data_IF_192932611539
#
_entry.id   IF_192932611539
#
_cell.length_a   1.000
_cell.length_b   1.000
_cell.length_c   1.000
_cell.angle_alpha   90.00
_cell.angle_beta   90.00
_cell.angle_gamma   90.00
#
_symmetry.space_group_name_H-M   'P 1'
#
loop_
_entity.id
_entity.type
_entity.pdbx_description
1 polymer ?
#
# COMPACT_ATOMS: atom_id res chain seq x y z
N UNK A 1 5.98 -25.50 -1.64
CA UNK A 1 6.34 -25.19 -2.54
C UNK A 1 6.93 -23.65 -2.48
N UNK A 2 7.66 -23.59 -2.64
CA UNK A 2 8.65 -21.54 -2.01
C UNK A 2 8.05 -21.13 -3.56
N UNK A 3 7.22 -20.56 -3.55
CA UNK A 3 7.20 -18.95 -4.42
C UNK A 3 8.85 -18.49 -4.51
N UNK A 4 9.86 -18.67 -4.95
CA UNK A 4 10.93 -17.92 -4.94
C UNK A 4 10.94 -16.61 -6.22
N UNK A 5 10.25 -16.00 -6.66
CA UNK A 5 10.21 -14.81 -7.41
C UNK A 5 11.31 -14.94 -8.05
N UNK A 6 11.86 -14.53 -9.35
CA UNK A 6 12.67 -14.74 -9.98
C UNK A 6 12.34 -13.61 -10.80
N UNK A 7 13.02 -12.31 -10.51
CA UNK A 7 12.64 -10.81 -11.31
C UNK A 7 13.18 -10.96 -12.54
N UNK A 8 12.73 -10.26 -13.43
CA UNK A 8 13.33 -9.82 -14.86
C UNK A 8 12.93 -8.17 -14.42
N UNK A 9 13.99 -7.17 -14.94
CA UNK A 9 13.95 -5.57 -14.45
C UNK A 9 13.19 -4.89 -15.22
N UNK A 10 12.10 -5.44 -16.53
CA UNK A 10 11.93 -4.61 -17.53
C UNK A 10 10.50 -4.04 -17.51
N UNK A 11 9.80 -4.05 -16.56
CA UNK A 11 8.24 -3.34 -16.80
C UNK A 11 7.95 -2.75 -14.98
N UNK A 12 8.98 -1.74 -14.82
CA UNK A 12 8.49 -0.83 -14.09
C UNK A 12 7.48 0.43 -14.63
N UNK A 13 6.70 0.69 -14.22
CA UNK A 13 6.22 2.01 -14.52
C UNK A 13 6.97 3.02 -14.52
N UNK A 14 7.55 3.56 -15.40
CA UNK A 14 8.41 4.57 -15.81
C UNK A 14 7.54 5.82 -15.71
N UNK A 15 7.84 7.06 -14.59
CA UNK A 15 7.45 8.06 -14.24
C UNK A 15 6.32 8.90 -15.16
N UNK A 16 5.35 8.73 -15.34
CA UNK A 16 4.32 9.82 -15.85
C UNK A 16 4.01 10.85 -14.85
N UNK A 17 4.49 12.36 -14.85
CA UNK A 17 3.97 13.02 -14.32
C UNK A 17 2.93 13.29 -13.30
N UNK A 18 2.70 13.12 -12.26
CA UNK A 18 1.11 13.81 -11.85
C UNK A 18 0.44 14.72 -11.84
N UNK A 19 1.22 15.39 -13.28
CA UNK A 19 0.03 16.98 -14.05
C UNK A 19 -0.14 16.80 -15.19
N UNK A 20 0.27 15.16 -15.92
CA UNK A 20 0.07 15.36 -17.67
C UNK A 20 -1.64 14.93 -17.67
N UNK A 21 -2.54 14.88 -16.73
CA UNK A 21 -3.76 14.09 -17.12
C UNK A 21 -4.52 14.62 -16.09
N UNK A 22 -5.60 15.68 -16.23
CA UNK A 22 -6.30 16.43 -15.04
C UNK A 22 -6.94 15.66 -14.21
N UNK A 23 -6.29 14.75 -13.41
CA UNK A 23 -6.51 14.49 -12.23
C UNK A 23 -6.60 14.92 -10.75
N UNK A 24 -7.69 14.37 -9.95
CA UNK A 24 -7.38 14.85 -8.64
C UNK A 24 -6.07 14.47 -7.44
N UNK A 25 -5.24 15.57 -7.06
CA UNK A 25 -3.89 15.24 -6.24
C UNK A 25 -4.17 14.12 -5.17
N UNK A 26 -4.72 14.09 -4.51
CA UNK A 26 -5.00 12.28 -3.51
C UNK A 26 -4.74 11.03 -4.31
N UNK A 27 -6.04 10.63 -4.90
CA UNK A 27 -6.39 9.53 -5.62
C UNK A 27 -5.16 8.95 -6.49
N UNK A 28 -4.87 10.00 -7.37
CA UNK A 28 -3.31 9.59 -8.33
C UNK A 28 -2.46 9.13 -7.78
N UNK A 29 -2.02 9.77 -6.11
CA UNK A 29 -0.91 9.86 -5.74
C UNK A 29 -0.96 8.53 -5.25
N UNK A 30 -2.15 7.72 -4.23
CA UNK A 30 -2.52 6.50 -4.02
C UNK A 30 -2.36 5.14 -5.34
N UNK A 31 -2.97 5.42 -6.43
CA UNK A 31 -2.75 4.86 -7.62
C UNK A 31 -1.20 5.03 -7.99
N UNK A 32 -0.70 5.74 -7.97
CA UNK A 32 0.82 5.76 -8.45
C UNK A 32 1.36 4.88 -7.52
N UNK A 33 1.41 5.03 -5.97
CA UNK A 33 2.57 4.39 -4.95
C UNK A 33 1.92 2.46 -4.78
N UNK A 34 0.54 2.76 -4.48
CA UNK A 34 0.02 1.37 -4.17
C UNK A 34 -0.07 0.13 -5.44
N UNK A 35 -0.84 0.87 -6.25
CA UNK A 35 -1.40 0.32 -7.50
C UNK A 35 -2.84 0.55 -7.66
N UNK A 36 -3.40 -0.13 -8.48
CA UNK A 36 -5.14 -0.68 -8.37
C UNK A 36 -5.09 -1.71 -8.25
N UNK A 37 -6.54 -2.06 -7.54
CA UNK A 37 -7.04 -3.43 -7.41
C UNK A 37 -7.74 -3.69 -8.85
N UNK A 38 -7.64 -4.99 -8.70
CA UNK A 38 -8.72 -5.95 -10.16
C UNK A 38 -10.21 -5.34 -10.10
N UNK A 39 -10.90 -5.85 -11.18
CA UNK A 39 -12.01 -5.64 -10.79
C UNK A 39 -13.09 -4.68 -10.84
N UNK A 40 -14.79 -4.27 -11.06
CA UNK A 40 -15.36 -3.44 -10.62
C UNK A 40 -15.57 -3.47 -9.45
N UNK A 41 -15.63 -2.07 -8.87
CA UNK A 41 -16.14 -1.69 -7.30
C UNK A 41 -17.70 -1.82 -7.33
N UNK A 42 -18.82 -2.66 -6.38
CA UNK A 42 -20.07 -1.95 -6.05
C UNK A 42 -20.07 -0.63 -5.06
N UNK A 43 -20.89 -0.16 -5.35
CA UNK A 43 -21.10 0.91 -4.70
C UNK A 43 -22.22 0.36 -3.39
N UNK A 44 -22.40 -0.92 -3.34
CA UNK A 44 -22.84 -1.56 -2.11
C UNK A 44 -22.20 -1.62 -0.65
N UNK A 45 -22.47 -1.22 0.38
CA UNK A 45 -21.17 -1.32 1.76
C UNK A 45 -21.22 -2.62 1.69
N UNK A 46 -19.91 -2.62 2.25
CA UNK A 46 -19.12 -3.90 2.61
C UNK A 46 -18.80 -3.83 3.70
N UNK A 47 -19.56 -4.57 4.72
CA UNK A 47 -18.71 -5.34 6.17
C UNK A 47 -17.22 -5.37 5.94
N UNK A 48 -16.20 -4.87 7.28
CA UNK A 48 -14.90 -4.96 7.61
C UNK A 48 -14.07 -6.03 7.03
N UNK A 49 -14.69 -6.85 7.45
CA UNK A 49 -14.19 -8.21 7.26
C UNK A 49 -14.44 -8.69 5.58
N UNK A 50 -15.37 -8.51 5.14
CA UNK A 50 -15.86 -9.37 3.95
C UNK A 50 -15.13 -8.43 2.62
N UNK A 51 -14.44 -7.35 2.96
CA UNK A 51 -14.07 -6.05 2.23
C UNK A 51 -12.49 -6.28 2.20
N UNK A 52 -11.92 -7.17 3.18
CA UNK A 52 -10.61 -7.40 3.29
C UNK A 52 -10.61 -8.72 2.99
N UNK A 53 -11.63 -9.73 2.62
CA UNK A 53 -11.17 -10.91 1.77
C UNK A 53 -11.40 -11.03 0.25
N UNK A 54 -12.58 -9.88 -0.28
CA UNK A 54 -12.69 -8.94 -1.60
C UNK A 54 -11.25 -8.77 -2.07
N UNK A 55 -10.60 -7.27 -1.38
CA UNK A 55 -9.75 -6.83 -1.61
C UNK A 55 -8.15 -8.03 -1.91
N UNK A 56 -8.10 -9.20 -1.38
CA UNK A 56 -7.46 -10.40 -1.10
C UNK A 56 -7.31 -10.64 -2.59
N UNK A 57 -8.81 -11.21 -3.14
CA UNK A 57 -9.02 -11.55 -4.30
C UNK A 57 -8.36 -10.62 -5.43
N UNK A 58 -8.93 -9.87 -5.62
CA UNK A 58 -8.46 -8.58 -6.35
C UNK A 58 -7.35 -7.39 -6.29
N UNK A 59 -5.95 -8.49 -6.79
CA UNK A 59 -4.56 -8.08 -6.24
C UNK A 59 -4.10 -8.18 -7.78
N UNK A 60 -3.64 -6.74 -8.07
CA UNK A 60 -3.06 -6.70 -9.53
C UNK A 60 -1.42 -7.77 -9.20
N UNK A 61 -1.47 -7.72 -10.78
CA UNK A 61 -0.60 -8.75 -10.78
C UNK A 61 1.02 -8.40 -9.92
N UNK A 62 2.00 -8.91 -9.42
CA UNK A 62 3.09 -8.64 -8.45
C UNK A 62 4.01 -7.91 -9.58
N UNK A 63 4.12 -7.96 -10.53
CA UNK A 63 5.18 -6.74 -11.37
C UNK A 63 4.71 -5.70 -11.03
N UNK A 64 3.18 -4.76 -10.92
CA UNK A 64 2.82 -4.00 -11.09
C UNK A 64 2.77 -2.91 -9.84
N UNK A 65 4.07 -3.07 -8.68
CA UNK A 65 3.81 -2.48 -7.61
C UNK A 65 5.24 -1.14 -7.91
N UNK A 66 4.71 -0.05 -7.07
CA UNK A 66 5.79 0.72 -7.06
C UNK A 66 7.27 -0.08 -5.81
N UNK A 67 8.14 0.84 -6.33
CA UNK A 67 9.49 0.70 -5.45
C UNK A 67 9.39 1.14 -4.53
N UNK A 68 8.52 2.18 -4.26
CA UNK A 68 8.75 2.62 -2.33
C UNK A 68 7.59 1.65 -1.94
N UNK A 69 6.94 0.77 -1.95
CA UNK A 69 6.28 -0.30 -1.37
C UNK A 69 7.15 -1.40 -1.20
N UNK A 70 7.66 -1.96 -2.41
CA UNK A 70 8.47 -2.82 -2.44
C UNK A 70 9.75 -2.54 -0.70
N UNK A 71 10.59 -1.44 -1.22
CA UNK A 71 10.87 -0.76 -0.09
C UNK A 71 10.80 -0.89 1.14
N UNK A 72 8.92 -0.48 1.45
CA UNK A 72 8.64 -0.48 2.58
C UNK A 72 8.46 -1.48 3.44
N UNK A 73 8.01 -2.93 2.89
CA UNK A 73 7.30 -4.02 3.06
C UNK A 73 8.87 -4.71 3.37
N UNK A 74 9.94 -4.98 2.42
CA UNK A 74 11.38 -5.23 2.67
C UNK A 74 11.71 -4.77 4.44
N UNK A 75 11.62 -3.60 4.63
CA UNK A 75 11.80 -3.16 5.84
C UNK A 75 10.80 -3.48 6.80
N UNK A 76 9.65 -3.68 6.75
CA UNK A 76 8.94 -4.18 7.98
C UNK A 76 9.33 -5.37 8.27
N UNK A 77 9.81 -6.32 6.68
CA UNK A 77 9.92 -8.12 7.27
C UNK A 77 11.17 -7.77 8.11
N UNK A 78 12.37 -7.17 7.71
CA UNK A 78 13.24 -6.49 8.19
C UNK A 78 13.40 -6.22 9.76
N UNK A 79 12.19 -6.11 10.40
CA UNK A 79 11.52 -6.00 11.75
C UNK A 79 10.42 -6.98 12.74
N UNK A 80 10.22 -7.76 11.54
CA UNK A 80 9.08 -8.54 11.66
C UNK A 80 10.38 -9.95 12.64
N UNK A 81 10.05 -10.05 13.73
CA UNK A 81 10.57 -11.25 14.63
C UNK A 81 10.75 -13.12 13.81
N UNK A 82 9.64 -13.04 13.19
CA UNK A 82 9.69 -14.45 12.65
C UNK A 82 9.88 -14.14 11.48
N UNK A 83 10.99 -14.45 10.80
CA UNK A 83 11.59 -14.19 9.03
C UNK A 83 11.27 -15.47 8.48
N UNK A 84 10.58 -16.40 9.27
CA UNK A 84 9.95 -17.45 8.29
C UNK A 84 8.40 -17.89 7.56
N UNK A 85 8.17 -16.00 8.14
CA UNK A 85 6.73 -15.84 7.53
C UNK A 85 7.05 -14.65 7.11
N UNK A 86 6.48 -14.73 5.49
CA UNK A 86 6.55 -13.59 4.47
C UNK A 86 5.79 -12.50 4.75
N UNK A 87 5.70 -11.40 4.80
CA UNK A 87 5.29 -10.22 4.98
C UNK A 87 4.96 -9.85 3.96
N UNK A 88 3.15 -10.05 3.83
CA UNK A 88 2.62 -9.62 2.15
C UNK A 88 2.19 -8.42 2.47
N UNK A 89 2.08 -7.62 1.12
CA UNK A 89 1.10 -6.43 1.05
C UNK A 89 0.02 -6.45 0.09
N UNK A 90 -1.16 -5.89 0.48
CA UNK A 90 -2.19 -5.61 -0.32
C UNK A 90 -2.71 -4.50 -0.78
N UNK A 91 -2.59 -3.76 -1.78
CA UNK A 91 -3.80 -2.41 -1.79
C UNK A 91 -5.28 -2.68 -1.76
N UNK A 92 -5.60 -1.68 -1.31
CA UNK A 92 -7.50 -1.62 -1.36
C UNK A 92 -7.48 -0.57 -2.02
N UNK A 93 -6.73 0.30 -2.79
CA UNK A 93 -7.27 1.42 -3.64
C UNK A 93 -8.20 0.94 -4.84
N UNK A 94 -9.70 1.28 -5.28
CA UNK A 94 -10.62 0.84 -5.75
C UNK A 94 -10.96 -0.10 -5.19
N UNK A 95 -11.25 -0.83 -3.86
CA UNK A 95 -12.09 -1.75 -3.60
C UNK A 95 -13.52 -1.19 -2.56
N UNK A 96 -14.35 -2.08 -1.61
CA UNK A 96 -14.92 -1.46 -0.70
C UNK A 96 -14.04 -1.63 0.69
N UNK A 97 -13.05 -1.44 0.80
CA UNK A 97 -11.96 -1.18 1.61
C UNK A 97 -11.47 0.11 1.59
N UNK A 98 -11.32 0.81 0.82
CA UNK A 98 -10.80 1.86 0.50
C UNK A 98 -12.22 2.86 0.64
N UNK A 99 -13.38 2.78 -0.62
CA UNK A 99 -14.49 3.05 -0.81
C UNK A 99 -15.24 3.76 0.60
N UNK A 100 -15.18 2.30 1.60
CA UNK A 100 -16.51 2.61 2.49
C UNK A 100 -15.52 2.62 4.02
N UNK A 101 -14.11 2.17 4.19
CA UNK A 101 -13.16 2.17 5.48
C UNK A 101 -12.51 3.30 5.26
N UNK A 102 -12.17 3.30 4.27
CA UNK A 102 -11.28 4.74 4.25
C UNK A 102 -9.78 3.83 4.53
N UNK A 103 -8.98 2.30 3.73
CA UNK A 103 -7.87 2.05 4.21
C UNK A 103 -7.40 1.74 2.68
N UNK A 104 -6.15 2.49 2.43
CA UNK A 104 -5.85 2.33 0.99
C UNK A 104 -4.88 1.04 0.85
N UNK A 105 -4.45 0.50 1.83
CA UNK A 105 -3.82 -0.46 1.52
C UNK A 105 -3.45 -1.62 3.01
N UNK A 106 -3.02 -2.28 3.07
CA UNK A 106 -2.52 -3.57 4.03
C UNK A 106 -1.42 -4.59 3.89
N UNK A 107 -0.84 -4.48 5.40
CA UNK A 107 0.33 -5.20 5.50
C UNK A 107 0.01 -6.83 6.07
N UNK A 108 0.06 -8.15 5.95
CA UNK A 108 -0.20 -8.80 6.61
C UNK A 108 1.09 -10.03 7.13
N UNK A 109 0.83 -10.59 8.04
CA UNK A 109 2.45 -11.13 8.43
C UNK A 109 2.01 -12.26 9.61
N UNK A 110 1.62 -13.36 9.03
CA UNK A 110 0.84 -14.81 9.71
C UNK A 110 -0.66 -14.34 9.74
N UNK A 111 -0.74 -14.02 11.06
CA UNK A 111 -2.50 -13.45 11.73
C UNK A 111 -2.83 -12.19 11.42
N UNK A 112 -1.47 -11.55 11.76
CA UNK A 112 -1.80 -9.91 11.90
C UNK A 112 -1.61 -9.52 10.94
N UNK A 113 -2.44 -8.02 11.16
CA UNK A 113 -2.42 -7.37 9.56
C UNK A 113 -2.32 -5.92 10.26
N UNK A 114 -2.17 -5.04 9.42
CA UNK A 114 -2.24 -3.40 9.96
C UNK A 114 -2.30 -3.08 8.52
N UNK A 115 -3.50 -1.84 8.89
CA UNK A 115 -4.00 -1.00 7.90
C UNK A 115 -3.02 0.28 7.50
N UNK A 116 -3.12 0.82 6.51
CA UNK A 116 -2.02 1.74 5.77
C UNK A 116 -3.34 2.80 5.10
N UNK A 117 -2.93 3.66 5.31
CA UNK A 117 -3.63 4.97 4.47
C UNK A 117 -2.34 5.67 4.23
N UNK A 118 -2.43 6.59 3.04
CA UNK A 118 -1.71 7.39 1.94
C UNK A 118 -1.69 8.73 2.06
N UNK A 119 -1.50 9.43 2.52
CA UNK A 119 -1.41 11.10 2.39
C UNK A 119 -0.63 11.72 1.64
N UNK A 120 -0.96 12.58 1.14
CA UNK A 120 -0.24 13.92 0.50
C UNK A 120 -0.35 15.15 1.73
N UNK A 121 -1.02 15.07 2.41
CA UNK A 121 -1.01 16.33 3.20
C UNK A 121 -1.39 15.22 4.54
N UNK A 122 -0.92 16.47 6.30
CA UNK A 122 -1.52 16.16 7.31
C UNK A 122 -2.71 15.88 6.98
N UNK A 123 -3.01 15.02 7.94
CA UNK A 123 -4.79 15.13 8.61
C UNK A 123 -4.34 14.75 9.93
N UNK A 124 -5.57 14.95 10.52
CA UNK A 124 -6.13 14.63 12.00
C UNK A 124 -6.72 13.82 12.46
N UNK A 125 -6.75 12.66 11.47
CA UNK A 125 -7.43 11.88 11.55
C UNK A 125 -7.16 10.46 10.32
N UNK A 126 -7.02 9.13 10.64
CA UNK A 126 -6.91 8.25 9.89
C UNK A 126 -7.90 7.33 10.98
N UNK A 127 -9.12 6.33 9.70
CA UNK A 127 -9.16 5.37 9.97
C UNK A 127 -8.31 3.39 9.74
N UNK A 128 -7.47 4.06 9.63
CA UNK A 128 -6.20 3.21 9.23
C UNK A 128 -5.38 2.85 10.94
N UNK A 129 -4.65 2.33 10.77
CA UNK A 129 -3.49 1.88 11.89
C UNK A 129 -2.49 2.86 11.76
N UNK A 130 -2.21 3.11 10.69
CA UNK A 130 -0.58 3.46 9.84
C UNK A 130 -0.95 4.87 9.01
N UNK A 131 -0.91 5.93 9.44
CA UNK A 131 -0.50 6.70 8.10
C UNK A 131 0.48 7.15 7.48
N UNK A 132 0.99 6.75 5.93
CA UNK A 132 2.10 6.71 5.63
C UNK A 132 2.16 8.43 4.84
N UNK A 133 3.09 9.38 4.91
CA UNK A 133 3.00 10.74 4.98
C UNK A 133 3.74 10.52 3.39
N UNK A 134 3.66 11.10 1.79
CA UNK A 134 3.83 11.44 0.70
C UNK A 134 4.33 12.72 0.40
N UNK A 135 5.09 13.11 -0.11
CA UNK A 135 4.91 14.69 -0.51
C UNK A 135 5.42 14.50 -2.39
N UNK A 136 5.13 15.66 -3.09
CA UNK A 136 5.59 15.61 -4.36
C UNK A 136 6.57 16.57 -4.49
N UNK A 137 7.69 16.06 -4.98
CA UNK A 137 8.94 16.53 -5.41
C UNK A 137 8.80 17.69 -6.34
N UNK A 138 10.08 18.54 -6.81
CA UNK A 138 9.85 19.37 -7.82
C UNK A 138 9.54 18.94 -9.12
N UNK A 139 9.49 17.76 -9.75
CA UNK A 139 9.26 17.20 -10.91
C UNK A 139 7.73 16.67 -11.05
N UNK A 140 7.17 16.90 -9.78
CA UNK A 140 5.81 16.06 -9.25
C UNK A 140 5.28 14.59 -9.16
N UNK A 141 6.59 14.24 -8.69
CA UNK A 141 6.59 12.74 -8.91
C UNK A 141 6.63 12.43 -7.43
N UNK A 142 6.12 11.14 -7.06
CA UNK A 142 6.05 11.02 -5.58
C UNK A 142 6.78 10.76 -4.88
N UNK A 143 7.68 11.13 -3.62
CA UNK A 143 8.60 11.26 -2.38
C UNK A 143 7.81 10.70 -1.28
N UNK A 144 8.69 9.09 -0.42
CA UNK A 144 8.57 9.38 0.78
C UNK A 144 9.71 9.72 1.80
N UNK A 145 9.92 10.32 2.49
CA UNK A 145 11.30 11.11 3.15
C UNK A 145 12.20 9.58 4.00
N UNK A 146 12.87 9.35 4.16
CA UNK A 146 13.73 8.24 5.04
C UNK A 146 13.13 7.55 5.94
N UNK A 147 13.51 8.78 6.75
CA UNK A 147 12.37 9.16 8.23
C UNK A 147 10.79 8.77 8.01
N UNK A 148 10.71 8.70 7.58
CA UNK A 148 8.44 8.61 7.59
C UNK A 148 8.80 7.02 6.98
N UNK A 149 9.31 6.67 5.98
CA UNK A 149 9.66 5.25 5.56
C UNK A 149 10.34 4.42 6.86
N UNK A 150 11.21 5.10 7.79
CA UNK A 150 11.41 3.85 8.87
C UNK A 150 10.05 3.97 10.08
N UNK A 151 9.93 5.39 10.23
CA UNK A 151 8.68 5.49 11.13
C UNK A 151 7.63 4.43 10.82
N UNK A 152 7.11 4.79 9.63
CA UNK A 152 5.80 3.49 9.24
C UNK A 152 6.31 2.20 9.40
N UNK A 153 7.82 1.66 8.88
CA UNK A 153 8.14 0.40 9.25
C UNK A 153 8.32 -0.32 10.36
N UNK A 154 8.92 0.49 11.52
CA UNK A 154 8.70 0.30 12.63
C UNK A 154 7.48 0.23 13.59
N UNK A 155 6.18 0.77 13.34
CA UNK A 155 5.04 0.74 13.77
C UNK A 155 4.16 -0.38 13.43
N UNK A 156 4.29 -0.76 11.60
CA UNK A 156 3.69 -1.80 11.52
C UNK A 156 4.53 -3.18 11.51
N UNK A 157 5.65 -2.96 12.16
CA UNK A 157 6.74 -4.04 12.38
C UNK A 157 5.76 -4.44 14.41
N UNK A 158 5.48 -3.59 14.71
CA UNK A 158 5.30 -3.73 16.49
C UNK A 158 3.54 -4.12 15.97
N UNK A 159 2.93 -3.85 15.37
CA UNK A 159 1.51 -4.57 15.09
C UNK A 159 1.70 -5.98 14.72
N UNK A 160 2.59 -6.20 13.92
CA UNK A 160 2.61 -7.71 13.32
C UNK A 160 3.55 -8.19 13.86
N UNK A 161 4.08 -7.69 15.18
CA UNK A 161 4.70 -9.02 16.11
C UNK A 161 4.07 -9.28 17.32
N UNK A 162 3.01 -9.19 17.30
CA UNK A 162 1.85 -9.33 18.41
C UNK A 162 1.03 -10.60 18.53
#
# INVERSE_FOLDING_TARGET
MGLQEKFDRNNAWEGRPIGAIGLKEGIDAERAILGVATGESSDEFMPFTEAIDDTKERQPLPFGRSKLIKNLREKIAGKCNNKGIPVKFFTAVGTPLDIHHGVDAFFEHGRERVTLDLTLREKNSSKADIILYASLDGDGEVHIEPYEMERVAIAAAAILND
#
